data_IF_203156034419
#
_entry.id   IF_203156034419
#
_cell.length_a   1.000
_cell.length_b   1.000
_cell.length_c   1.000
_cell.angle_alpha   90.00
_cell.angle_beta   90.00
_cell.angle_gamma   90.00
#
_symmetry.space_group_name_H-M   'P 1'
#
loop_
_entity.id
_entity.type
_entity.pdbx_description
1 polymer ?
#
# COMPACT_ATOMS: atom_id res chain seq x y z
N UNK A 1 -83.69 16.62 -50.62
CA UNK A 1 -82.99 16.51 -51.68
C UNK A 1 -81.29 17.19 -51.36
N UNK A 2 -80.64 15.98 -50.89
CA UNK A 2 -79.90 16.11 -50.71
C UNK A 2 -78.82 14.84 -51.49
N UNK A 3 -77.48 15.39 -51.77
CA UNK A 3 -76.69 14.56 -52.59
C UNK A 3 -75.78 13.74 -51.74
N UNK A 4 -75.73 12.57 -51.31
CA UNK A 4 -74.56 11.67 -50.82
C UNK A 4 -73.36 11.42 -51.90
N UNK A 5 -71.89 11.95 -51.26
CA UNK A 5 -71.09 11.56 -51.84
C UNK A 5 -69.89 10.22 -51.24
N UNK A 6 -69.97 9.32 -52.69
CA UNK A 6 -69.17 8.68 -51.76
C UNK A 6 -67.58 8.60 -52.08
N UNK A 7 -66.72 9.14 -50.77
CA UNK A 7 -65.61 8.97 -50.93
C UNK A 7 -64.96 7.30 -51.41
N UNK A 8 -64.20 7.49 -52.14
CA UNK A 8 -63.65 5.86 -52.69
C UNK A 8 -62.25 5.95 -52.09
N UNK A 9 -62.08 4.93 -51.19
CA UNK A 9 -61.29 4.17 -50.36
C UNK A 9 -59.90 3.67 -51.14
N UNK A 10 -58.80 4.33 -51.09
CA UNK A 10 -57.69 4.08 -51.27
C UNK A 10 -56.92 3.03 -50.66
N UNK A 11 -56.73 1.77 -51.36
CA UNK A 11 -56.43 0.82 -50.46
C UNK A 11 -54.19 1.17 -50.50
N UNK A 12 -54.14 1.05 -49.38
CA UNK A 12 -52.32 1.32 -48.93
C UNK A 12 -52.34 -0.23 -49.02
N UNK A 13 -50.70 -0.23 -50.34
CA UNK A 13 -50.24 -1.77 -50.36
C UNK A 13 -49.39 -1.36 -48.93
N UNK A 14 -49.30 -2.92 -48.07
CA UNK A 14 -47.99 -2.88 -47.06
C UNK A 14 -47.08 -2.87 -47.64
N UNK A 15 -46.32 -2.05 -47.29
CA UNK A 15 -44.95 -1.71 -47.68
C UNK A 15 -43.74 -2.80 -46.73
N UNK A 16 -43.66 -3.71 -46.91
CA UNK A 16 -42.68 -4.83 -46.28
C UNK A 16 -41.36 -3.62 -46.08
N UNK A 17 -40.81 -3.48 -45.05
CA UNK A 17 -39.63 -2.87 -44.30
C UNK A 17 -38.57 -4.00 -43.96
N UNK A 18 -37.86 -3.86 -44.65
CA UNK A 18 -36.66 -4.54 -44.25
C UNK A 18 -36.21 -4.58 -43.07
N UNK A 19 -36.50 -5.66 -41.54
CA UNK A 19 -36.33 -5.80 -40.94
C UNK A 19 -34.71 -6.24 -40.86
N UNK A 20 -33.43 -5.14 -41.40
CA UNK A 20 -32.43 -5.69 -40.77
C UNK A 20 -31.97 -4.97 -39.64
N UNK A 21 -32.34 -5.64 -38.18
CA UNK A 21 -31.41 -5.69 -37.06
C UNK A 21 -29.99 -6.03 -37.67
N UNK A 22 -29.14 -5.01 -38.12
CA UNK A 22 -27.81 -6.10 -37.91
C UNK A 22 -26.98 -5.99 -36.44
N UNK A 23 -27.22 -6.77 -36.16
CA UNK A 23 -27.04 -6.80 -34.64
C UNK A 23 -24.92 -6.63 -34.81
N UNK A 24 -25.07 -6.03 -33.86
CA UNK A 24 -23.32 -5.11 -34.01
C UNK A 24 -23.07 -6.74 -33.32
N UNK A 25 -21.46 -7.38 -34.49
CA UNK A 25 -20.37 -8.27 -33.59
C UNK A 25 -21.13 -8.37 -32.59
N UNK A 26 -21.08 -9.32 -31.51
CA UNK A 26 -21.01 -10.20 -29.81
C UNK A 26 -19.77 -9.61 -29.78
N UNK A 27 -19.17 -8.46 -28.36
CA UNK A 27 -17.75 -8.69 -28.37
C UNK A 27 -17.29 -9.91 -27.72
N UNK A 28 -16.08 -10.08 -28.19
CA UNK A 28 -14.87 -11.19 -27.89
C UNK A 28 -14.82 -11.08 -26.49
N UNK A 29 -14.87 -12.52 -25.32
CA UNK A 29 -14.38 -12.55 -24.12
C UNK A 29 -13.16 -11.82 -24.50
N UNK A 30 -12.20 -11.68 -24.38
CA UNK A 30 -11.11 -10.40 -24.24
C UNK A 30 -11.16 -9.86 -24.45
N UNK A 31 -12.23 -8.90 -25.36
CA UNK A 31 -12.81 -7.09 -24.77
C UNK A 31 -14.16 -7.43 -23.68
N UNK A 32 -14.70 -8.23 -23.52
CA UNK A 32 -15.59 -8.65 -21.95
C UNK A 32 -14.64 -8.51 -21.14
N UNK A 33 -13.21 -9.12 -20.86
CA UNK A 33 -12.37 -8.97 -19.79
C UNK A 33 -11.49 -7.81 -19.76
N UNK A 34 -11.02 -7.21 -20.71
CA UNK A 34 -10.37 -5.91 -20.72
C UNK A 34 -11.34 -4.74 -20.24
N UNK A 35 -12.63 -5.15 -20.59
CA UNK A 35 -14.02 -4.05 -20.35
C UNK A 35 -13.80 -4.05 -18.67
N UNK A 36 -13.91 -5.52 -18.00
CA UNK A 36 -14.31 -5.61 -16.64
C UNK A 36 -12.67 -5.17 -15.73
N UNK A 37 -11.75 -5.17 -16.59
CA UNK A 37 -10.61 -5.20 -15.66
C UNK A 37 -10.68 -3.42 -15.63
N UNK A 38 -10.91 -2.48 -16.74
CA UNK A 38 -11.20 -1.26 -16.60
C UNK A 38 -11.89 -0.94 -15.66
N UNK A 39 -12.90 -1.10 -15.46
CA UNK A 39 -14.52 -0.72 -14.64
C UNK A 39 -13.65 -1.32 -13.36
N UNK A 40 -12.90 -2.42 -12.91
CA UNK A 40 -12.06 -2.65 -11.23
C UNK A 40 -11.16 -1.27 -11.22
N UNK A 41 -10.77 -0.91 -12.00
CA UNK A 41 -9.59 -0.42 -12.02
C UNK A 41 -10.37 1.53 -11.52
N UNK A 42 -11.43 1.45 -11.64
CA UNK A 42 -12.46 2.94 -11.72
C UNK A 42 -13.41 2.36 -10.45
N UNK A 43 -12.88 1.28 -10.00
CA UNK A 43 -14.01 1.05 -8.39
C UNK A 43 -15.45 0.63 -9.03
N UNK A 44 -15.39 0.82 -10.44
CA UNK A 44 -17.16 0.45 -11.01
C UNK A 44 -17.35 -1.13 -10.92
N UNK A 45 -17.46 -1.67 -9.62
CA UNK A 45 -17.67 -2.88 -9.54
C UNK A 45 -18.80 -4.04 -9.64
N UNK A 46 -20.12 -3.02 -9.45
CA UNK A 46 -21.24 -3.70 -10.25
C UNK A 46 -21.45 -3.51 -12.04
N UNK A 47 -21.14 -2.76 -12.61
CA UNK A 47 -20.40 -2.99 -13.76
C UNK A 47 -19.74 -3.69 -14.55
N UNK A 48 -18.68 -3.82 -13.51
CA UNK A 48 -17.82 -4.62 -13.89
C UNK A 48 -17.78 -6.81 -13.82
N UNK A 49 -19.04 -6.73 -12.78
CA UNK A 49 -19.81 -7.79 -12.43
C UNK A 49 -20.56 -8.30 -13.62
N UNK A 50 -21.54 -7.19 -14.39
CA UNK A 50 -22.52 -7.39 -15.49
C UNK A 50 -21.24 -7.96 -16.88
N UNK A 51 -19.70 -7.49 -16.80
CA UNK A 51 -19.74 -7.92 -17.74
C UNK A 51 -18.47 -9.35 -17.77
N UNK A 52 -18.59 -9.82 -16.66
CA UNK A 52 -17.76 -10.85 -15.84
C UNK A 52 -19.26 -12.13 -16.13
N UNK A 53 -20.33 -11.82 -15.63
CA UNK A 53 -21.78 -12.26 -15.75
C UNK A 53 -21.54 -12.87 -17.35
N UNK A 54 -21.51 -11.60 -18.35
CA UNK A 54 -21.75 -12.22 -19.78
C UNK A 54 -20.54 -13.11 -20.24
N UNK A 55 -19.52 -13.25 -19.35
CA UNK A 55 -18.34 -14.24 -19.81
C UNK A 55 -18.66 -15.51 -19.23
N UNK A 56 -19.37 -15.73 -18.64
CA UNK A 56 -19.80 -16.96 -17.75
C UNK A 56 -20.94 -17.42 -18.33
N UNK A 57 -22.00 -17.00 -18.64
CA UNK A 57 -22.99 -17.41 -20.14
C UNK A 57 -22.57 -17.68 -20.76
N UNK A 58 -21.01 -17.36 -21.34
CA UNK A 58 -20.43 -18.33 -22.60
C UNK A 58 -19.90 -19.50 -22.32
N UNK A 59 -18.99 -19.28 -21.17
CA UNK A 59 -18.53 -20.21 -20.52
C UNK A 59 -18.25 -20.30 -19.10
N UNK A 60 -19.63 -20.80 -18.58
CA UNK A 60 -19.54 -21.05 -16.88
C UNK A 60 -17.93 -21.87 -16.16
N UNK A 61 -17.20 -22.09 -17.21
CA UNK A 61 -16.15 -23.42 -16.81
C UNK A 61 -14.64 -22.31 -16.76
N UNK A 62 -14.56 -21.06 -17.58
CA UNK A 62 -13.85 -20.15 -17.53
C UNK A 62 -13.44 -19.78 -16.18
N UNK A 63 -11.88 -20.06 -15.61
CA UNK A 63 -11.28 -20.11 -14.68
C UNK A 63 -11.14 -18.51 -14.18
N UNK A 64 -10.29 -18.26 -15.30
CA UNK A 64 -9.91 -16.64 -15.04
C UNK A 64 -11.24 -16.05 -14.92
N UNK A 65 -12.68 -15.80 -15.64
CA UNK A 65 -13.73 -15.05 -15.14
C UNK A 65 -14.05 -15.79 -13.49
N UNK A 66 -14.40 -16.92 -13.61
CA UNK A 66 -14.22 -17.43 -12.01
C UNK A 66 -13.86 -16.69 -11.15
N UNK A 67 -12.60 -16.44 -11.28
CA UNK A 67 -11.59 -15.60 -10.13
C UNK A 67 -11.60 -14.11 -9.90
N UNK A 68 -11.86 -13.63 -11.46
CA UNK A 68 -12.17 -11.90 -11.28
C UNK A 68 -13.70 -12.02 -10.70
N UNK A 69 -14.92 -12.54 -10.75
CA UNK A 69 -16.22 -12.34 -10.25
C UNK A 69 -15.76 -12.67 -8.98
N UNK A 70 -15.16 -13.81 -8.23
CA UNK A 70 -14.93 -13.47 -7.29
C UNK A 70 -13.85 -12.52 -6.19
N UNK A 71 -12.86 -11.68 -7.15
CA UNK A 71 -12.53 -10.48 -6.90
C UNK A 71 -13.50 -9.45 -6.32
N UNK A 72 -14.45 -9.20 -7.28
CA UNK A 72 -15.17 -8.51 -7.75
C UNK A 72 -16.14 -8.37 -6.50
N UNK A 73 -16.80 -9.78 -5.90
CA UNK A 73 -17.23 -10.38 -4.68
C UNK A 73 -16.76 -9.59 -3.56
N UNK A 74 -15.24 -9.75 -3.29
CA UNK A 74 -15.09 -9.26 -1.97
C UNK A 74 -14.54 -7.57 -2.05
N UNK A 75 -14.62 -6.67 -3.04
CA UNK A 75 -14.79 -5.94 -3.39
C UNK A 75 -15.61 -5.00 -3.25
N UNK A 76 -17.18 -6.17 -3.31
CA UNK A 76 -18.74 -5.58 -2.68
C UNK A 76 -19.04 -6.29 -1.64
N UNK A 77 -17.64 -6.81 -0.77
CA UNK A 77 -18.09 -6.83 0.91
C UNK A 77 -18.42 -8.23 0.81
N UNK A 78 -18.85 -9.11 -0.32
CA UNK A 78 -19.46 -10.48 -0.33
C UNK A 78 -18.61 -11.59 -0.17
N UNK A 79 -17.64 -11.15 1.05
CA UNK A 79 -16.41 -12.16 1.13
C UNK A 79 -16.52 -13.75 1.37
N UNK A 80 -17.91 -14.69 1.99
CA UNK A 80 -18.07 -15.69 1.91
C UNK A 80 -18.54 -15.92 0.53
N UNK A 81 -19.20 -15.31 -0.09
CA UNK A 81 -19.48 -15.91 -1.59
C UNK A 81 -18.14 -16.00 -2.20
N UNK A 82 -17.17 -14.62 -2.54
CA UNK A 82 -16.20 -14.72 -2.88
C UNK A 82 -15.19 -15.81 -2.37
N UNK A 83 -15.21 -16.55 -0.89
CA UNK A 83 -14.62 -17.34 -0.84
C UNK A 83 -15.28 -18.97 -1.15
N UNK A 84 -16.38 -19.06 -1.68
CA UNK A 84 -17.00 -20.29 -2.42
C UNK A 84 -16.38 -20.18 -3.65
N UNK A 85 -16.28 -19.30 -4.52
CA UNK A 85 -15.91 -19.47 -5.48
C UNK A 85 -14.66 -19.54 -5.90
N UNK A 86 -13.54 -18.97 -4.58
CA UNK A 86 -12.15 -19.26 -4.73
C UNK A 86 -12.07 -21.22 -4.22
N UNK A 87 -12.58 -21.34 -3.28
CA UNK A 87 -12.68 -22.89 -3.00
C UNK A 87 -12.74 -23.68 -4.31
N UNK A 88 -13.74 -23.43 -4.72
CA UNK A 88 -14.82 -24.31 -6.40
C UNK A 88 -13.50 -24.03 -7.52
N UNK A 89 -12.28 -22.99 -7.58
CA UNK A 89 -11.06 -23.50 -8.32
C UNK A 89 -9.83 -24.05 -8.09
N UNK A 90 -10.00 -24.93 -6.36
CA UNK A 90 -9.12 -25.42 -5.82
C UNK A 90 -9.08 -26.55 -5.83
N UNK A 91 -8.91 -27.85 -6.04
CA UNK A 91 -8.91 -28.99 -5.38
C UNK A 91 -9.71 -28.92 -3.96
N UNK A 92 -10.30 -30.23 -3.60
CA UNK A 92 -10.53 -31.05 -4.14
C UNK A 92 -12.12 -30.90 -5.26
N UNK A 93 -12.13 -29.62 -5.41
CA UNK A 93 -13.37 -29.35 -6.06
C UNK A 93 -13.32 -30.04 -8.05
N UNK A 94 -14.55 -30.56 -8.25
CA UNK A 94 -14.22 -31.00 -9.31
C UNK A 94 -14.29 -30.06 -10.69
N UNK A 95 -14.69 -29.14 -10.78
CA UNK A 95 -14.54 -27.73 -11.20
C UNK A 95 -13.24 -26.92 -11.16
N UNK A 96 -12.12 -27.76 -10.56
CA UNK A 96 -11.10 -26.93 -10.37
C UNK A 96 -10.37 -26.68 -11.63
N UNK A 97 -9.58 -25.81 -12.25
CA UNK A 97 -9.47 -26.34 -13.53
C UNK A 97 -7.39 -27.19 -13.04
N UNK A 98 -6.78 -27.49 -13.85
CA UNK A 98 -5.62 -28.04 -13.71
C UNK A 98 -4.83 -27.29 -14.97
N UNK A 99 -3.74 -26.67 -13.84
CA UNK A 99 -3.47 -26.40 -12.76
C UNK A 99 -4.62 -25.31 -11.94
N UNK A 100 -4.44 -25.41 -10.75
CA UNK A 100 -4.85 -24.31 -10.18
C UNK A 100 -4.26 -23.27 -9.93
N UNK A 101 -5.47 -21.75 -10.13
CA UNK A 101 -4.89 -20.76 -10.06
C UNK A 101 -3.86 -20.58 -8.97
N UNK A 102 -2.78 -19.95 -8.23
CA UNK A 102 -1.77 -19.87 -7.81
C UNK A 102 -2.55 -18.63 -6.75
N UNK A 103 -2.91 -17.60 -7.36
CA UNK A 103 -4.00 -16.46 -6.95
C UNK A 103 -5.09 -17.19 -5.65
N UNK A 104 -5.98 -17.73 -6.47
CA UNK A 104 -7.25 -18.42 -5.57
C UNK A 104 -6.44 -18.78 -4.22
N UNK A 105 -5.43 -19.09 -4.34
CA UNK A 105 -4.68 -19.78 -2.98
C UNK A 105 -4.28 -19.14 -2.04
N UNK A 106 -4.07 -17.49 -2.60
CA UNK A 106 -3.27 -16.73 -1.88
C UNK A 106 -4.81 -15.72 -1.24
N UNK A 107 -5.81 -16.15 -1.97
CA UNK A 107 -6.92 -15.42 -1.07
C UNK A 107 -7.59 -15.99 -0.37
N UNK A 108 -7.58 -17.37 -0.61
CA UNK A 108 -7.95 -18.82 0.18
C UNK A 108 -7.20 -18.37 1.51
N UNK A 109 -5.80 -18.02 1.76
CA UNK A 109 -5.34 -18.17 2.55
C UNK A 109 -5.88 -16.64 3.34
N UNK A 110 -5.98 -15.10 2.98
CA UNK A 110 -6.40 -14.22 3.27
C UNK A 110 -7.78 -14.49 4.00
N UNK A 111 -8.44 -15.16 3.56
CA UNK A 111 -9.61 -15.37 3.77
C UNK A 111 -9.96 -16.36 4.75
N UNK A 112 -8.76 -17.28 5.42
CA UNK A 112 -8.84 -18.24 6.48
C UNK A 112 -8.97 -17.77 7.83
N UNK A 113 -10.11 -18.80 8.40
CA UNK A 113 -10.79 -18.52 9.80
C UNK A 113 -9.51 -18.88 10.65
N UNK A 114 -8.17 -19.37 10.58
CA UNK A 114 -7.26 -19.41 11.18
C UNK A 114 -5.75 -19.47 10.82
N UNK A 115 -5.07 -19.44 11.48
CA UNK A 115 -3.68 -19.32 11.38
C UNK A 115 -2.99 -20.50 10.16
N UNK A 116 -3.22 -21.96 11.19
CA UNK A 116 -2.90 -22.99 10.17
C UNK A 116 -3.68 -23.54 8.90
N UNK A 117 -4.72 -23.31 8.58
CA UNK A 117 -5.60 -22.94 7.33
C UNK A 117 -4.90 -22.15 6.34
N UNK A 118 -4.10 -20.73 6.80
CA UNK A 118 -3.82 -19.83 5.88
C UNK A 118 -2.45 -20.18 5.13
N UNK A 119 -1.76 -20.54 6.49
CA UNK A 119 -0.47 -21.22 6.31
C UNK A 119 -0.41 -22.46 5.07
N UNK A 120 -1.50 -23.39 5.43
CA UNK A 120 -1.29 -24.27 4.16
C UNK A 120 -1.63 -24.01 3.19
N UNK A 121 -2.53 -23.27 2.70
CA UNK A 121 -3.04 -22.27 1.42
C UNK A 121 -1.71 -21.45 0.84
N UNK A 122 -1.16 -20.76 1.52
CA UNK A 122 0.04 -20.18 0.89
C UNK A 122 1.12 -21.00 0.86
N UNK A 123 1.48 -21.83 1.21
CA UNK A 123 2.30 -22.95 1.11
C UNK A 123 1.53 -23.85 -0.31
N UNK A 124 0.16 -23.93 -0.41
CA UNK A 124 0.21 -24.81 -1.60
C UNK A 124 -0.07 -23.42 -3.01
N UNK A 125 0.40 -22.19 -2.97
CA UNK A 125 0.43 -21.23 -3.53
C UNK A 125 2.09 -20.97 -3.98
N UNK A 126 3.03 -21.03 -2.85
CA UNK A 126 4.26 -20.91 -2.96
C UNK A 126 4.65 -22.29 -3.71
N UNK A 127 4.38 -23.49 -3.71
CA UNK A 127 4.44 -24.54 -4.44
C UNK A 127 4.36 -24.65 -5.80
N UNK A 128 3.11 -23.92 -5.82
CA UNK A 128 2.78 -23.63 -7.81
C UNK A 128 3.55 -22.45 -8.62
N UNK A 129 4.00 -21.89 -7.92
CA UNK A 129 4.52 -20.90 -8.21
C UNK A 129 5.98 -20.81 -8.63
N UNK A 130 6.46 -21.92 -7.65
CA UNK A 130 8.18 -22.23 -7.99
C UNK A 130 8.30 -23.02 -8.48
N UNK A 131 7.06 -24.34 -8.73
CA UNK A 131 6.92 -25.47 -9.48
C UNK A 131 6.92 -24.44 -11.18
N UNK A 132 6.47 -23.43 -11.58
CA UNK A 132 5.90 -22.99 -12.61
C UNK A 132 7.08 -22.20 -12.96
N UNK A 133 8.32 -21.23 -12.36
CA UNK A 133 9.51 -20.88 -12.71
C UNK A 133 9.85 -22.00 -12.65
N UNK A 134 10.27 -22.88 -12.80
CA UNK A 134 11.33 -24.04 -12.64
C UNK A 134 11.00 -24.40 -13.75
N UNK A 135 9.89 -25.03 -13.97
CA UNK A 135 9.41 -25.62 -15.16
C UNK A 135 9.25 -24.19 -16.85
N UNK A 136 8.92 -23.11 -16.34
CA UNK A 136 8.70 -21.85 -17.60
C UNK A 136 9.52 -21.60 -18.26
N UNK A 137 10.04 -22.88 -19.45
CA UNK A 137 11.38 -22.54 -20.03
C UNK A 137 11.49 -21.65 -21.50
N UNK A 138 9.86 -21.30 -21.43
CA UNK A 138 9.19 -20.09 -22.58
C UNK A 138 8.64 -18.89 -21.87
N UNK A 139 8.88 -18.60 -20.87
CA UNK A 139 8.48 -17.54 -19.61
C UNK A 139 9.37 -16.64 -19.84
N UNK A 140 9.20 -15.43 -19.95
CA UNK A 140 9.76 -13.62 -19.74
C UNK A 140 10.52 -13.74 -18.65
N UNK A 141 11.46 -13.07 -18.50
CA UNK A 141 12.51 -13.32 -16.99
C UNK A 141 11.41 -11.98 -16.40
N UNK A 142 10.95 -11.07 -16.98
CA UNK A 142 9.55 -10.06 -16.31
C UNK A 142 8.67 -11.01 -15.50
N UNK A 143 8.10 -12.09 -16.29
CA UNK A 143 7.13 -12.59 -15.48
C UNK A 143 7.55 -13.65 -14.69
N UNK A 144 9.20 -14.27 -14.71
CA UNK A 144 9.42 -15.12 -13.81
C UNK A 144 9.57 -14.15 -12.26
N UNK A 145 9.86 -13.12 -12.73
CA UNK A 145 10.60 -11.77 -11.76
C UNK A 145 9.13 -11.84 -10.67
N UNK A 146 7.98 -11.54 -11.78
CA UNK A 146 6.89 -11.04 -10.91
C UNK A 146 6.24 -12.60 -9.91
N UNK A 147 6.34 -13.24 -10.63
CA UNK A 147 6.02 -14.72 -9.52
C UNK A 147 6.97 -15.05 -8.76
N UNK A 148 8.48 -14.70 -8.86
CA UNK A 148 9.02 -14.58 -7.78
C UNK A 148 8.91 -13.85 -6.50
N UNK A 149 8.40 -12.55 -7.11
CA UNK A 149 8.02 -11.31 -6.07
C UNK A 149 6.52 -12.39 -5.36
N UNK A 150 5.84 -12.50 -6.24
CA UNK A 150 4.26 -13.37 -5.46
C UNK A 150 4.72 -13.66 -4.47
N UNK A 151 6.34 -15.35 -4.38
CA UNK A 151 6.12 -16.40 -4.03
C UNK A 151 6.73 -15.45 -2.87
N UNK A 152 7.49 -14.76 -2.75
CA UNK A 152 8.24 -13.82 -1.49
C UNK A 152 7.41 -13.42 -0.90
N UNK A 153 6.28 -12.66 -1.07
CA UNK A 153 5.47 -11.80 -0.25
C UNK A 153 4.98 -13.44 0.38
N UNK A 154 3.90 -14.22 -0.58
CA UNK A 154 3.07 -15.37 0.11
C UNK A 154 4.33 -15.86 1.58
N UNK A 155 5.43 -15.92 1.52
CA UNK A 155 6.20 -16.43 2.20
C UNK A 155 6.37 -15.78 3.39
N UNK A 156 6.90 -14.43 3.19
CA UNK A 156 6.43 -13.18 3.77
C UNK A 156 5.49 -13.08 4.90
N UNK A 157 4.37 -13.07 4.62
CA UNK A 157 3.01 -13.41 5.16
C UNK A 157 2.71 -14.95 6.16
N UNK A 158 3.76 -15.83 5.87
CA UNK A 158 3.46 -16.85 6.21
C UNK A 158 4.40 -17.01 7.57
N UNK A 159 5.88 -16.07 7.11
CA UNK A 159 6.63 -15.48 8.30
C UNK A 159 5.56 -14.35 9.48
N UNK A 160 5.16 -13.22 8.83
CA UNK A 160 3.89 -12.94 10.17
C UNK A 160 3.52 -13.74 11.00
N UNK A 161 2.77 -14.73 10.05
CA UNK A 161 1.90 -15.57 10.87
C UNK A 161 2.49 -15.89 12.23
N UNK A 162 3.15 -16.82 11.53
CA UNK A 162 4.66 -17.47 12.74
C UNK A 162 4.92 -16.44 13.75
N UNK A 163 5.27 -15.43 13.43
CA UNK A 163 5.62 -13.88 14.67
C UNK A 163 4.57 -13.30 15.51
N UNK A 164 3.49 -13.43 14.57
CA UNK A 164 2.21 -12.99 15.40
C UNK A 164 1.70 -14.21 15.96
N UNK A 165 0.45 -14.47 15.29
CA UNK A 165 -0.71 -15.74 16.01
C UNK A 165 -0.22 -16.36 16.64
N UNK A 166 1.03 -17.63 15.60
CA UNK A 166 1.67 -18.94 16.19
C UNK A 166 3.06 -18.41 17.42
N UNK A 167 3.57 -17.67 17.51
CA UNK A 167 4.67 -16.94 18.09
C UNK A 167 4.59 -17.57 19.35
N UNK A 168 4.04 -18.51 19.98
CA UNK A 168 3.99 -18.89 21.40
C UNK A 168 4.07 -20.36 20.92
N UNK A 169 4.09 -21.21 19.81
CA UNK A 169 4.53 -22.35 19.40
C UNK A 169 5.94 -23.15 19.63
N UNK A 170 6.26 -23.91 19.89
CA UNK A 170 7.40 -24.47 20.15
C UNK A 170 8.32 -24.65 18.85
N UNK A 171 7.86 -24.31 17.72
CA UNK A 171 8.34 -24.77 16.12
C UNK A 171 8.04 -23.26 15.56
N UNK A 172 8.00 -21.97 16.08
CA UNK A 172 7.85 -20.53 15.54
C UNK A 172 9.30 -20.36 15.17
N UNK A 173 10.19 -20.11 15.61
CA UNK A 173 11.71 -19.83 15.43
C UNK A 173 12.01 -20.09 14.15
N UNK A 174 12.02 -22.08 14.24
CA UNK A 174 12.52 -22.95 13.43
C UNK A 174 11.83 -22.75 11.86
N UNK A 175 10.36 -22.51 11.99
CA UNK A 175 9.57 -22.09 10.76
C UNK A 175 9.94 -20.66 10.79
N UNK A 176 9.96 -20.24 10.89
CA UNK A 176 10.78 -18.24 10.24
C UNK A 176 11.71 -18.69 10.10
N UNK A 177 12.78 -18.98 10.57
CA UNK A 177 14.27 -19.35 9.85
C UNK A 177 14.16 -20.12 8.56
N UNK A 178 13.31 -21.09 8.62
CA UNK A 178 13.24 -21.89 6.99
C UNK A 178 12.45 -21.04 6.29
N UNK A 179 11.48 -20.35 6.28
CA UNK A 179 10.44 -20.02 5.56
C UNK A 179 10.95 -18.63 4.94
N UNK A 180 11.99 -17.90 6.03
CA UNK A 180 13.14 -17.10 5.99
C UNK A 180 14.29 -17.44 4.22
N UNK A 181 14.86 -18.71 5.01
CA UNK A 181 15.89 -19.26 4.06
C UNK A 181 14.96 -19.46 2.53
N UNK A 182 13.60 -20.15 2.33
CA UNK A 182 13.57 -20.29 1.41
C UNK A 182 13.33 -18.88 0.52
N UNK A 183 12.67 -18.11 1.28
CA UNK A 183 12.18 -16.75 0.72
C UNK A 183 13.60 -15.96 -0.12
N UNK A 184 15.11 -15.84 0.51
CA UNK A 184 16.07 -15.43 0.18
C UNK A 184 16.33 -16.54 -1.36
N UNK A 185 16.36 -17.94 -1.30
CA UNK A 185 16.29 -18.36 -2.10
C UNK A 185 15.64 -18.74 -3.58
N UNK A 186 13.95 -17.64 -3.59
CA UNK A 186 13.54 -17.50 -4.17
C UNK A 186 13.32 -16.04 -5.01
N UNK A 187 13.84 -14.88 -3.96
CA UNK A 187 13.98 -13.74 -4.89
C UNK A 187 14.86 -12.71 -3.98
N UNK A 188 15.86 -13.11 -4.24
CA UNK A 188 17.58 -12.64 -3.28
C UNK A 188 17.34 -11.27 -3.33
N UNK A 189 17.38 -11.03 -2.50
CA UNK A 189 17.59 -9.21 -2.60
C UNK A 189 16.42 -8.44 -2.20
N UNK A 190 15.23 -9.03 -2.14
CA UNK A 190 13.74 -9.01 -2.43
C UNK A 190 13.85 -7.71 -0.97
N UNK A 191 13.20 -6.63 -1.57
CA UNK A 191 12.97 -5.68 0.75
C UNK A 191 12.10 -5.96 1.32
N UNK A 192 11.26 -6.84 0.87
CA UNK A 192 9.96 -7.27 2.16
C UNK A 192 10.53 -8.21 2.56
N UNK A 193 11.53 -9.07 2.05
CA UNK A 193 12.01 -10.24 2.42
C UNK A 193 13.18 -10.10 3.52
N UNK A 194 13.92 -8.75 2.84
CA UNK A 194 15.05 -8.41 4.05
C UNK A 194 14.46 -7.66 5.19
N UNK A 195 12.97 -6.83 5.17
CA UNK A 195 12.36 -6.44 6.60
C UNK A 195 12.06 -7.02 7.09
N UNK A 196 11.30 -8.39 6.61
CA UNK A 196 11.02 -9.67 7.28
C UNK A 196 11.63 -10.34 8.08
N UNK A 197 13.17 -9.87 7.42
CA UNK A 197 14.52 -10.66 8.08
C UNK A 197 14.74 -10.15 9.64
N UNK A 198 14.43 -8.71 9.43
CA UNK A 198 14.70 -7.69 10.35
C UNK A 198 14.31 -7.96 11.36
N UNK A 199 12.44 -8.14 11.12
CA UNK A 199 11.67 -8.19 12.08
C UNK A 199 12.17 -9.29 13.22
N UNK A 200 12.44 -10.63 12.49
CA UNK A 200 12.77 -12.15 13.13
C UNK A 200 13.55 -12.17 14.27
N UNK A 201 15.13 -10.96 13.57
CA UNK A 201 16.01 -10.89 14.14
C UNK A 201 15.91 -9.94 15.22
N UNK A 202 15.27 -9.11 15.62
CA UNK A 202 14.55 -8.01 16.63
C UNK A 202 14.02 -9.11 17.63
N UNK A 203 13.35 -10.14 17.17
CA UNK A 203 12.69 -11.09 18.02
C UNK A 203 13.73 -11.82 18.46
N UNK A 204 14.61 -12.57 18.19
CA UNK A 204 15.91 -13.06 18.48
C UNK A 204 16.61 -12.38 19.52
N UNK A 205 16.38 -11.05 19.49
CA UNK A 205 17.29 -10.51 20.69
C UNK A 205 18.65 -9.94 19.55
N UNK A 206 18.88 -9.57 18.46
CA UNK A 206 19.80 -10.04 17.37
C UNK A 206 19.85 -8.37 16.81
N UNK A 207 19.71 -7.06 17.44
CA UNK A 207 19.70 -6.07 16.70
C UNK A 207 20.98 -5.56 15.94
N UNK A 208 22.08 -6.03 15.82
CA UNK A 208 23.08 -5.73 14.82
C UNK A 208 22.62 -6.33 13.23
N UNK A 209 22.52 -7.73 14.08
CA UNK A 209 21.56 -8.68 12.32
C UNK A 209 20.19 -7.49 11.76
N UNK A 210 19.57 -7.33 13.01
CA UNK A 210 18.54 -6.47 11.79
C UNK A 210 18.67 -5.20 11.72
N UNK A 211 19.84 -4.52 11.78
CA UNK A 211 20.15 -3.24 11.73
C UNK A 211 20.78 -3.23 9.84
N UNK A 212 21.49 -4.51 9.64
CA UNK A 212 22.10 -4.82 8.44
C UNK A 212 20.92 -5.27 7.77
N UNK A 213 19.88 -5.51 7.82
CA UNK A 213 18.95 -6.47 7.30
C UNK A 213 18.18 -4.72 6.55
N UNK A 214 17.71 -3.98 7.55
CA UNK A 214 16.76 -2.87 7.35
C UNK A 214 18.06 -1.97 6.61
N UNK A 215 18.98 -1.58 6.46
CA UNK A 215 19.94 -1.10 5.77
C UNK A 215 19.88 -1.63 4.17
N UNK A 216 20.01 -3.17 4.02
CA UNK A 216 19.86 -3.34 2.71
C UNK A 216 18.90 -3.36 2.26
N UNK A 217 17.48 -3.02 2.69
CA UNK A 217 16.20 -3.44 2.51
C UNK A 217 16.44 -2.22 1.94
N UNK A 218 16.39 -1.04 2.58
CA UNK A 218 16.76 0.43 1.93
C UNK A 218 17.56 0.92 0.71
N UNK A 219 18.57 0.28 0.91
CA UNK A 219 19.60 0.24 0.02
C UNK A 219 18.98 -0.22 -2.19
N UNK A 220 18.16 -0.78 -0.89
CA UNK A 220 17.48 -1.87 -2.90
C UNK A 220 16.85 -0.54 -3.56
N UNK A 221 16.01 0.66 -2.86
CA UNK A 221 15.27 1.33 -3.62
C UNK A 221 15.70 3.05 -3.47
N UNK A 222 16.33 2.88 -1.93
CA UNK A 222 16.17 4.88 -2.03
C UNK A 222 17.34 5.39 -2.95
N UNK A 223 17.89 5.05 -4.10
CA UNK A 223 18.00 6.10 -4.87
C UNK A 223 17.56 6.02 -6.15
N UNK A 224 16.33 5.08 -6.21
CA UNK A 224 15.17 5.42 -7.35
C UNK A 224 14.79 6.78 -7.24
N UNK A 225 14.34 6.98 -8.89
CA UNK A 225 13.79 7.89 -8.70
C UNK A 225 11.76 8.14 -8.91
N UNK A 226 11.28 8.85 -7.80
CA UNK A 226 9.59 8.95 -7.46
C UNK A 226 8.98 8.04 -8.91
N UNK A 227 8.31 7.28 -8.11
CA UNK A 227 7.67 7.15 -8.65
C UNK A 227 7.74 5.79 -9.90
N UNK A 228 8.96 4.99 -9.31
CA UNK A 228 9.67 3.91 -9.97
C UNK A 228 8.51 2.77 -9.59
N UNK A 229 8.64 1.79 -9.97
CA UNK A 229 7.69 0.12 -9.61
C UNK A 229 8.65 -0.25 -8.34
N UNK A 230 9.57 -0.14 -8.48
CA UNK A 230 10.48 -1.00 -7.24
C UNK A 230 10.51 -0.39 -5.97
N UNK A 231 9.90 0.75 -5.84
CA UNK A 231 9.92 1.34 -4.61
C UNK A 231 8.75 0.54 -3.89
N UNK A 232 8.65 0.45 -2.99
CA UNK A 232 7.31 -0.32 -1.98
C UNK A 232 6.54 1.01 -1.56
N UNK A 233 5.14 0.00 -1.96
CA UNK A 233 4.10 1.03 -1.58
C UNK A 233 4.24 2.12 0.21
N UNK A 234 3.38 3.01 -0.04
CA UNK A 234 4.06 3.80 1.66
C UNK A 234 3.74 2.82 2.74
N UNK A 235 2.77 1.88 2.96
CA UNK A 235 2.70 0.79 4.00
C UNK A 235 3.90 0.09 4.28
N UNK A 236 4.53 -0.43 3.40
CA UNK A 236 5.88 -1.35 3.27
C UNK A 236 6.44 -0.42 3.83
N UNK A 237 6.68 1.18 3.45
CA UNK A 237 8.05 1.76 3.74
C UNK A 237 7.55 2.47 4.91
N UNK A 238 6.15 2.53 5.63
CA UNK A 238 6.44 2.60 6.84
C UNK A 238 6.68 2.21 8.18
N UNK A 239 6.23 0.77 7.87
CA UNK A 239 6.77 -0.77 8.40
C UNK A 239 8.47 -0.72 8.39
N UNK A 240 9.11 -0.60 7.40
CA UNK A 240 10.43 -0.45 7.35
C UNK A 240 11.08 0.77 8.25
N UNK A 241 10.49 2.27 7.66
CA UNK A 241 10.78 3.33 9.10
C UNK A 241 10.57 2.97 10.90
N UNK A 242 9.54 2.12 11.04
CA UNK A 242 9.63 1.74 12.29
C UNK A 242 10.53 1.13 12.83
N UNK A 243 10.87 -0.01 11.96
CA UNK A 243 12.00 -0.89 12.06
C UNK A 243 13.54 -0.14 12.97
N UNK A 244 13.62 1.00 11.40
CA UNK A 244 14.22 2.02 12.23
C UNK A 244 14.75 2.42 13.09
N UNK A 245 13.67 2.76 13.64
CA UNK A 245 12.78 4.03 14.65
C UNK A 245 13.54 3.02 15.98
N UNK A 246 12.56 1.65 16.09
CA UNK A 246 13.13 0.79 16.80
C UNK A 246 14.81 0.04 17.17
N UNK A 247 15.47 0.30 15.98
CA UNK A 247 16.93 0.41 15.85
C UNK A 247 17.88 1.89 15.96
N UNK A 248 17.26 3.06 16.41
CA UNK A 248 17.87 4.09 16.94
C UNK A 248 18.46 4.63 15.38
N UNK A 249 18.21 4.13 14.28
CA UNK A 249 18.66 4.69 12.63
C UNK A 249 17.05 6.10 12.28
N UNK A 250 17.45 6.66 13.36
CA UNK A 250 16.49 8.12 13.41
C UNK A 250 17.00 8.64 11.86
N UNK A 251 17.89 8.76 11.72
CA UNK A 251 18.05 9.54 10.09
C UNK A 251 17.40 9.10 9.15
N UNK A 252 17.69 7.60 8.74
CA UNK A 252 16.95 7.34 7.35
C UNK A 252 15.62 6.91 7.27
N UNK A 253 15.48 6.44 9.00
CA UNK A 253 13.74 6.43 9.03
C UNK A 253 13.12 8.11 8.53
N UNK A 254 13.34 8.79 8.95
CA UNK A 254 12.93 10.68 8.49
C UNK A 254 12.85 10.17 7.29
N UNK A 255 13.92 10.33 6.50
CA UNK A 255 13.92 10.49 5.07
C UNK A 255 13.09 9.91 4.60
N UNK A 256 12.79 8.47 4.86
CA UNK A 256 11.91 7.18 4.19
C UNK A 256 10.11 8.11 4.78
N UNK A 257 10.44 8.23 5.44
CA UNK A 257 8.93 8.91 6.53
C UNK A 257 8.29 10.04 5.43
N UNK A 258 9.27 11.02 5.37
CA UNK A 258 9.34 12.34 4.54
C UNK A 258 8.79 11.84 2.84
N UNK A 259 9.71 11.18 2.20
CA UNK A 259 8.78 10.94 0.83
C UNK A 259 7.59 9.50 1.03
N UNK A 260 7.39 9.64 2.11
CA UNK A 260 5.71 9.00 1.99
C UNK A 260 5.19 10.14 2.30
N UNK A 261 5.12 11.06 3.53
CA UNK A 261 4.32 12.48 3.32
C UNK A 261 4.16 13.37 2.64
N UNK A 262 5.09 13.44 1.08
CA UNK A 262 5.55 14.24 0.29
C UNK A 262 4.50 13.29 -1.09
N UNK A 263 3.81 12.17 -0.94
CA UNK A 263 3.21 11.39 -2.01
C UNK A 263 1.64 11.68 -1.36
N UNK A 264 1.53 11.57 0.06
CA UNK A 264 0.17 11.41 0.18
C UNK A 264 0.40 12.35 1.77
N UNK A 265 -0.27 13.84 1.65
CA UNK A 265 0.18 14.54 3.17
C UNK A 265 -1.23 14.17 3.75
N UNK A 266 -1.92 13.53 3.66
CA UNK A 266 -3.33 12.97 4.27
C UNK A 266 -3.33 11.52 5.03
N UNK A 267 -1.77 11.13 4.84
CA UNK A 267 -1.69 9.85 5.74
C UNK A 267 -1.53 10.15 7.47
N UNK A 268 -2.24 10.07 8.25
CA UNK A 268 -2.38 10.03 9.43
C UNK A 268 -1.24 9.56 10.30
N UNK A 269 -0.69 8.31 9.43
CA UNK A 269 0.38 7.43 10.64
C UNK A 269 1.65 7.96 9.96
N UNK A 270 2.10 8.17 8.72
CA UNK A 270 3.26 9.05 8.30
C UNK A 270 3.53 10.36 9.29
N UNK A 271 2.14 10.80 9.30
CA UNK A 271 2.55 12.22 10.41
C UNK A 271 2.99 12.15 11.38
N UNK A 272 2.55 11.15 11.79
CA UNK A 272 2.41 10.30 13.63
C UNK A 272 3.98 10.11 13.50
N UNK A 273 4.39 9.37 12.66
CA UNK A 273 5.81 8.77 12.83
C UNK A 273 6.87 9.79 12.69
N UNK A 274 6.77 11.10 11.98
CA UNK A 274 7.38 12.07 11.46
C UNK A 274 7.70 12.82 13.02
N UNK A 275 6.75 13.11 13.49
CA UNK A 275 6.75 14.15 14.89
C UNK A 275 7.19 13.20 15.66
N UNK A 276 7.44 11.89 16.23
CA UNK A 276 7.76 11.17 16.99
C UNK A 276 9.50 10.83 16.54
N UNK A 277 9.34 10.65 15.45
CA UNK A 277 11.20 10.40 15.31
C UNK A 277 11.65 12.14 15.34
N UNK A 278 11.24 13.20 14.81
CA UNK A 278 11.77 14.48 14.97
C UNK A 278 11.81 14.42 16.86
N UNK A 279 10.73 14.12 17.80
CA UNK A 279 10.86 14.44 19.26
C UNK A 279 11.73 13.99 20.02
N UNK A 280 11.55 12.64 19.05
CA UNK A 280 12.82 11.77 19.49
C UNK A 280 14.48 12.14 19.09
N UNK A 281 14.46 12.39 18.55
CA UNK A 281 15.63 13.48 17.93
C UNK A 281 16.30 15.04 18.46
N UNK A 282 15.21 15.34 19.14
CA UNK A 282 15.21 16.02 19.92
C UNK A 282 15.53 16.08 21.22
N UNK A 283 14.98 15.05 21.70
CA UNK A 283 15.68 14.29 23.30
C UNK A 283 16.66 14.42 23.26
N UNK A 284 17.44 13.33 22.54
CA UNK A 284 18.90 13.24 22.22
C UNK A 284 19.79 14.45 22.07
N UNK A 285 19.69 15.16 20.93
CA UNK A 285 20.49 16.16 20.78
C UNK A 285 20.40 17.42 22.39
N UNK A 286 18.90 17.23 22.77
CA UNK A 286 18.81 17.72 24.44
C UNK A 286 19.71 17.36 25.24
N UNK A 287 19.94 16.31 25.34
CA UNK A 287 20.57 15.35 26.04
C UNK A 287 22.14 15.11 25.94
N UNK A 288 22.41 15.84 24.70
CA UNK A 288 24.01 15.87 24.68
C UNK A 288 24.81 15.06 23.89
N UNK A 289 23.63 14.02 22.76
CA UNK A 289 24.00 13.15 21.78
C UNK A 289 24.22 13.69 20.76
N UNK A 290 25.62 13.51 19.89
CA UNK A 290 25.57 14.23 18.69
C UNK A 290 24.26 12.86 17.87
N UNK A 291 23.35 13.49 17.18
CA UNK A 291 22.95 12.67 15.76
C UNK A 291 23.74 12.11 14.90
N UNK A 292 24.11 10.93 14.74
CA UNK A 292 25.06 10.38 13.72
C UNK A 292 24.21 10.57 12.53
N UNK A 293 24.71 10.98 11.39
CA UNK A 293 24.18 11.07 10.38
C UNK A 293 24.28 9.89 9.59
N UNK A 294 23.47 9.47 8.79
CA UNK A 294 23.67 8.51 7.86
C UNK A 294 25.48 7.87 7.05
N UNK A 295 25.24 6.57 7.24
CA UNK A 295 26.63 5.73 6.81
C UNK A 295 27.58 6.65 5.79
N UNK A 296 27.90 7.44 5.50
CA UNK A 296 28.95 7.86 4.57
C UNK A 296 30.17 6.94 4.64
N UNK A 297 30.52 5.95 4.48
CA UNK A 297 31.83 5.17 3.92
C UNK A 297 33.05 5.96 3.54
N UNK A 298 32.58 7.25 3.31
CA UNK A 298 33.86 8.15 2.50
C UNK A 298 34.10 9.36 3.66
N UNK A 299 35.21 8.80 4.26
CA UNK A 299 36.44 9.74 4.28
C UNK A 299 36.34 10.29 5.96
N UNK A 300 37.38 9.62 6.94
CA UNK A 300 37.47 10.39 7.79
C UNK A 300 38.20 11.65 7.32
N UNK A 301 37.42 12.66 7.47
CA UNK A 301 37.94 14.33 7.68
C UNK A 301 37.16 14.12 8.98
N UNK A 302 37.60 15.11 10.14
CA UNK A 302 37.12 15.96 11.52
C UNK A 302 36.25 17.00 11.03
N UNK A 303 34.91 16.71 10.58
CA UNK A 303 34.34 17.97 10.31
C UNK A 303 34.03 18.53 11.82
N UNK A 304 34.72 19.56 11.64
CA UNK A 304 34.42 20.71 12.96
C UNK A 304 32.73 20.71 12.91
N UNK A 305 31.96 21.04 13.65
CA UNK A 305 30.80 21.34 13.81
C UNK A 305 30.30 22.40 13.01
N UNK A 306 29.27 21.90 12.06
CA UNK A 306 28.89 23.08 10.75
C UNK A 306 27.95 23.92 11.74
N UNK A 307 27.80 25.25 11.54
CA UNK A 307 26.50 25.44 11.87
C UNK A 307 25.17 25.01 11.44
N UNK A 308 24.83 24.11 10.84
CA UNK A 308 24.05 24.11 10.25
C UNK A 308 23.35 22.49 11.62
N UNK A 309 24.10 21.78 12.62
CA UNK A 309 23.32 21.65 13.22
C UNK A 309 22.00 21.82 13.91
N UNK A 310 20.86 21.41 13.69
CA UNK A 310 19.36 21.55 13.92
C UNK A 310 19.32 21.84 15.03
N UNK A 311 19.42 22.79 15.97
CA UNK A 311 19.07 23.05 17.60
C UNK A 311 18.04 21.93 18.10
N UNK A 312 17.70 21.57 19.21
CA UNK A 312 17.05 20.76 19.74
C UNK A 312 16.00 21.54 19.52
N UNK A 313 15.35 22.45 20.26
CA UNK A 313 14.26 23.91 20.18
C UNK A 313 13.64 24.00 18.45
N UNK A 314 14.07 23.53 17.18
CA UNK A 314 14.25 23.82 15.89
C UNK A 314 13.34 21.84 15.86
N UNK A 315 13.99 21.23 16.21
CA UNK A 315 13.67 20.00 16.05
C UNK A 315 12.53 19.63 16.77
N UNK A 316 12.16 20.01 18.06
CA UNK A 316 11.04 20.23 18.83
C UNK A 316 10.20 20.69 18.10
N UNK A 317 10.14 21.50 17.70
CA UNK A 317 9.26 22.74 16.74
C UNK A 317 8.41 22.09 15.36
N UNK A 318 9.95 21.40 14.87
CA UNK A 318 8.90 20.58 13.49
C UNK A 318 7.81 19.23 14.14
N UNK A 319 8.65 18.53 14.98
CA UNK A 319 8.07 17.36 16.24
C UNK A 319 6.36 17.59 15.83
N UNK A 320 6.27 19.50 16.66
CA UNK A 320 4.83 19.63 17.12
C UNK A 320 4.07 19.96 15.85
N UNK A 321 4.66 20.68 15.39
CA UNK A 321 3.68 20.65 13.74
C UNK A 321 3.23 19.90 13.14
N UNK A 322 4.68 18.48 12.86
CA UNK A 322 4.18 17.21 12.69
C UNK A 322 2.97 16.37 13.46
N UNK A 323 3.12 16.80 14.99
CA UNK A 323 1.78 16.16 15.71
C UNK A 323 0.54 16.70 15.58
N UNK A 324 0.48 18.18 15.63
CA UNK A 324 -0.69 18.87 15.14
C UNK A 324 -1.27 18.55 14.28
N UNK A 325 -0.70 18.48 12.96
CA UNK A 325 -1.20 18.04 11.40
C UNK A 325 -1.70 16.55 11.70
N UNK A 326 -1.13 15.84 12.07
CA UNK A 326 -1.62 13.96 12.29
C UNK A 326 -2.97 14.53 13.79
N UNK A 327 -3.08 15.12 14.35
CA UNK A 327 -4.25 15.21 14.64
C UNK A 327 -5.03 15.78 14.12
N UNK A 328 -5.04 16.65 13.28
CA UNK A 328 -5.80 17.43 13.30
C UNK A 328 -6.33 16.40 11.75
N UNK A 329 -5.79 15.30 10.97
CA UNK A 329 -5.81 14.35 10.40
C UNK A 329 -7.06 13.39 10.61
N UNK A 330 -6.49 13.24 11.95
CA UNK A 330 -6.78 12.04 12.84
C UNK A 330 -8.07 12.43 13.11
N UNK A 331 -8.65 13.26 13.59
CA UNK A 331 -10.27 14.02 13.92
C UNK A 331 -11.08 13.91 12.24
N UNK A 332 -10.34 14.75 11.74
CA UNK A 332 -11.09 14.82 10.18
C UNK A 332 -11.49 14.15 9.56
N UNK A 333 -10.61 12.60 9.53
CA UNK A 333 -10.87 11.21 8.88
C UNK A 333 -11.64 10.38 9.38
N UNK A 334 -12.07 10.94 11.08
CA UNK A 334 -12.44 9.58 11.69
C UNK A 334 -11.31 8.45 12.19
N UNK A 335 -10.52 8.71 12.00
CA UNK A 335 -9.27 7.83 11.93
C UNK A 335 -9.53 6.51 13.21
N UNK A 336 -9.35 4.76 12.77
CA UNK A 336 -10.16 3.94 14.05
C UNK A 336 -8.51 4.19 15.11
N UNK A 337 -7.45 4.54 14.96
CA UNK A 337 -6.41 4.07 16.12
C UNK A 337 -6.58 5.08 16.88
N UNK A 338 -7.14 5.17 18.12
CA UNK A 338 -7.56 6.47 19.27
C UNK A 338 -6.12 5.84 19.83
N UNK A 339 -5.71 5.07 20.52
CA UNK A 339 -4.66 4.61 20.99
C UNK A 339 -3.46 5.93 20.22
N UNK A 340 -3.04 6.03 19.26
CA UNK A 340 -2.17 6.79 18.63
C UNK A 340 -2.25 8.08 18.93
N UNK A 341 -3.68 8.86 18.69
CA UNK A 341 -4.38 10.25 19.69
C UNK A 341 -4.11 10.01 20.68
N UNK A 342 -3.92 9.42 21.60
CA UNK A 342 -3.37 9.61 22.82
C UNK A 342 -2.50 10.04 23.32
N UNK A 343 -1.61 9.46 22.33
CA UNK A 343 0.00 9.55 22.53
C UNK A 343 0.48 10.85 21.60
N UNK A 344 0.06 10.90 20.44
CA UNK A 344 -0.19 12.09 20.27
C UNK A 344 -0.56 13.25 21.37
N UNK A 345 -1.44 13.26 21.50
CA UNK A 345 -1.90 14.08 22.54
C UNK A 345 -0.81 14.17 23.97
N UNK A 346 -0.71 13.52 24.46
CA UNK A 346 0.88 13.19 25.30
C UNK A 346 1.91 14.04 25.17
N UNK A 347 2.29 13.80 23.89
CA UNK A 347 3.26 14.33 23.36
C UNK A 347 3.12 15.90 23.15
N UNK A 348 2.32 15.80 22.42
CA UNK A 348 2.06 17.91 22.53
C UNK A 348 1.67 18.42 23.84
N UNK A 349 1.47 17.94 24.59
CA UNK A 349 1.44 18.32 26.23
C UNK A 349 3.24 18.42 27.03
N UNK A 350 3.56 17.59 26.89
CA UNK A 350 5.20 17.33 26.74
C UNK A 350 6.11 18.59 26.11
N UNK A 351 5.25 18.93 24.85
CA UNK A 351 5.94 20.20 24.31
C UNK A 351 5.76 21.43 24.85
N UNK A 352 4.21 21.47 25.21
CA UNK A 352 3.69 22.78 25.85
C UNK A 352 4.63 23.15 27.41
N UNK A 353 4.96 22.00 28.04
CA UNK A 353 5.33 22.20 29.22
C UNK A 353 7.24 22.56 29.24
N UNK A 354 7.35 22.20 27.94
CA UNK A 354 8.68 23.02 27.26
C UNK A 354 8.59 24.28 26.34
N UNK A 355 7.42 24.91 26.65
CA UNK A 355 7.29 26.53 26.25
C UNK A 355 7.55 26.48 24.33
N UNK A 356 7.59 25.15 23.85
CA UNK A 356 7.27 24.97 22.60
C UNK A 356 6.30 25.21 21.68
N UNK A 357 6.49 26.06 21.12
CA UNK A 357 5.00 26.76 20.06
C UNK A 357 5.11 26.34 18.94
N UNK A 358 4.24 26.49 18.09
CA UNK A 358 3.97 25.75 16.68
C UNK A 358 4.19 27.04 15.35
N UNK A 359 5.10 26.82 14.70
CA UNK A 359 5.48 27.22 13.75
C UNK A 359 4.84 28.84 12.95
N UNK A 360 3.64 28.71 13.00
CA UNK A 360 2.46 29.44 12.70
C UNK A 360 2.45 30.53 13.33
N UNK A 361 3.04 30.55 14.82
CA UNK A 361 2.83 31.72 15.96
C UNK A 361 3.84 32.57 15.48
N UNK A 362 5.04 32.38 15.02
CA UNK A 362 6.08 33.26 15.15
C UNK A 362 6.22 34.35 14.12
N UNK A 363 5.37 34.17 13.18
CA UNK A 363 5.45 35.33 12.31
C UNK A 363 4.28 36.57 12.48
N UNK A 364 3.94 36.18 13.11
CA UNK A 364 2.46 37.50 13.61
C UNK A 364 3.34 38.36 14.28
N UNK A 365 4.75 37.92 14.82
CA UNK A 365 5.27 39.12 15.83
C UNK A 365 5.95 40.19 15.03
N UNK A 366 6.38 40.17 13.85
CA UNK A 366 7.17 41.09 12.84
C UNK A 366 6.70 42.16 12.54
N UNK A 367 5.33 42.33 11.55
CA UNK A 367 4.93 43.07 10.41
C UNK A 367 3.48 43.66 11.21
N UNK A 368 4.62 44.90 12.39
CA UNK A 368 4.51 45.84 12.66
C UNK A 368 4.80 47.03 11.74
N UNK A 369 4.88 46.80 10.58
CA UNK A 369 5.46 48.19 9.43
C UNK A 369 4.26 48.94 9.39
N UNK A 370 3.58 49.73 9.95
CA UNK A 370 2.91 50.83 10.05
C UNK A 370 3.24 51.16 8.43
N UNK A 371 2.21 51.19 7.64
CA UNK A 371 2.03 52.20 6.55
C UNK A 371 1.57 53.49 6.27
N UNK A 372 2.45 54.39 6.19
CA UNK A 372 2.55 55.72 6.43
C UNK A 372 1.93 56.34 4.89
N UNK A 373 1.21 56.43 5.03
CA UNK A 373 0.05 57.53 3.27
C UNK A 373 0.31 58.79 3.59
N UNK A 374 1.24 58.47 2.51
CA UNK A 374 2.22 60.06 1.88
C UNK A 374 0.96 60.88 0.99
N UNK A 375 0.22 61.10 1.80
CA UNK A 375 -0.78 62.10 0.43
C UNK A 375 0.00 63.03 -0.04
N UNK A 376 0.80 63.14 -0.88
CA UNK A 376 1.17 64.48 -1.47
C UNK A 376 0.30 65.11 -2.45
N UNK A 377 -0.32 66.45 -1.75
CA UNK A 377 -0.81 67.48 -2.79
C UNK A 377 -0.45 67.90 -4.15
N UNK A 378 -0.82 67.48 -5.40
CA UNK A 378 -0.73 67.80 -6.03
C UNK A 378 -2.08 68.88 -7.01
N UNK A 379 -1.27 70.44 -6.10
CA UNK A 379 -2.29 71.50 -6.52
C UNK A 379 -1.68 71.73 -8.27
N UNK A 380 -2.96 72.01 -9.37
CA UNK A 380 -2.89 72.17 -10.63
C UNK A 380 -3.06 73.84 -10.79
N UNK A 381 -1.62 74.18 -11.28
CA UNK A 381 -1.90 75.55 -12.06
C UNK A 381 -1.68 75.23 -13.58
#
# INVERSE_FOLDING_TARGET
MGRTRTKKTKQVKPTTAPSSTSSAPEPSIEALFDKAQELLIQCNYDLAHRFVQRILERDSTNAEAREMSAVIDLERGEVENARQIFLSLVPPSSTAPNPPPHSAYLYLAQLSDGPHEALGHYKAAVDLVVNRVNTGATMSEDDKSELKKTAAKALVAMIEIWMSDLCMEPEAESQCDSLLALAHSTDAGNAEVLQAEASIRMSQSRPEDAQRSVSAAWTTWRDLPPGDPKIPDGETRLQLAKLMLELGLNADALEIIAGVVSEDDQDVEAWYLEGWCLWGMAERVKAGEKLEGGNDEKGKEKQEASDDDLGWEELARDARDCLETCKMLHIGQEHADKPMLVHVEELLAQLDTLGIKPSSEQGDENDGEEWVDDEDDVEMS
#
